data_IF_258550957447
#
_entry.id   IF_258550957447
#
_cell.length_a   1.000
_cell.length_b   1.000
_cell.length_c   1.000
_cell.angle_alpha   90.00
_cell.angle_beta   90.00
_cell.angle_gamma   90.00
#
_symmetry.space_group_name_H-M   'P 1'
#
loop_
_entity.id
_entity.type
_entity.pdbx_description
1 polymer ?
#
# COMPACT_ATOMS: atom_id res chain seq x y z
N UNK A 1 37.92 24.05 -53.46
CA UNK A 1 38.02 22.82 -52.66
C UNK A 1 36.47 23.39 -51.88
N UNK A 2 35.49 23.30 -52.09
CA UNK A 2 34.35 23.42 -51.01
C UNK A 2 33.79 21.86 -50.68
N UNK A 3 33.65 21.68 -49.56
CA UNK A 3 32.93 20.19 -48.82
C UNK A 3 32.09 20.78 -48.40
N UNK A 4 31.23 19.88 -49.35
CA UNK A 4 29.75 19.66 -48.69
C UNK A 4 29.48 18.94 -47.23
N UNK A 5 28.40 19.34 -46.37
CA UNK A 5 28.48 19.06 -45.02
C UNK A 5 27.15 18.48 -45.23
N UNK A 6 27.24 16.82 -44.83
CA UNK A 6 26.53 16.02 -44.85
C UNK A 6 25.05 16.34 -43.70
N UNK A 7 23.78 16.85 -43.92
CA UNK A 7 23.10 16.99 -42.66
C UNK A 7 22.56 15.79 -41.73
N UNK A 8 22.95 15.97 -40.64
CA UNK A 8 22.86 14.82 -39.68
C UNK A 8 21.03 14.53 -39.59
N UNK A 9 20.92 13.05 -39.33
CA UNK A 9 19.71 12.41 -39.48
C UNK A 9 18.70 13.33 -38.22
N UNK A 10 17.35 13.90 -38.43
CA UNK A 10 16.65 14.70 -37.41
C UNK A 10 16.62 13.63 -36.60
N UNK A 11 16.11 13.63 -35.15
CA UNK A 11 15.61 12.85 -33.94
C UNK A 11 14.47 11.87 -34.53
N UNK A 12 14.12 10.82 -34.33
CA UNK A 12 12.86 10.49 -34.45
C UNK A 12 12.19 10.55 -33.19
N UNK A 13 11.51 11.47 -33.60
CA UNK A 13 10.14 12.05 -32.36
C UNK A 13 9.86 11.31 -31.59
N UNK A 14 10.16 10.00 -30.18
CA UNK A 14 9.61 9.09 -30.05
C UNK A 14 7.88 9.92 -29.45
N UNK A 15 6.92 8.75 -30.21
CA UNK A 15 5.35 8.95 -29.94
C UNK A 15 5.32 8.82 -28.41
N UNK A 16 4.21 10.45 -28.11
CA UNK A 16 3.92 10.44 -26.55
C UNK A 16 3.55 9.11 -26.36
N UNK A 17 3.64 8.87 -24.90
CA UNK A 17 3.19 7.24 -24.39
C UNK A 17 1.82 8.07 -24.74
N UNK A 18 0.79 6.83 -24.80
CA UNK A 18 -0.13 6.80 -25.11
C UNK A 18 -0.80 6.75 -23.47
N UNK A 19 -1.98 7.27 -23.02
CA UNK A 19 -2.45 8.38 -21.71
C UNK A 19 -3.49 6.56 -21.69
N UNK A 20 -3.32 5.84 -20.89
CA UNK A 20 -4.23 4.61 -20.69
C UNK A 20 -6.16 5.39 -20.75
N UNK A 21 -6.72 4.27 -20.81
CA UNK A 21 -7.99 4.77 -20.80
C UNK A 21 -8.04 4.08 -20.05
N UNK A 22 -9.58 4.76 -19.29
CA UNK A 22 -10.22 4.81 -17.86
C UNK A 22 -10.39 3.35 -17.52
N UNK A 23 -11.01 2.32 -18.46
CA UNK A 23 -10.94 0.43 -18.13
C UNK A 23 -9.48 0.24 -17.51
N UNK A 24 -8.28 0.54 -18.44
CA UNK A 24 -7.18 0.44 -17.70
C UNK A 24 -6.24 1.01 -16.53
N UNK A 25 -6.98 1.89 -15.92
CA UNK A 25 -6.79 2.90 -14.87
C UNK A 25 -7.07 1.85 -14.26
N UNK A 26 -8.31 1.62 -14.11
CA UNK A 26 -8.72 0.95 -13.03
C UNK A 26 -8.98 -0.10 -13.17
N UNK A 27 -8.58 -1.35 -13.41
CA UNK A 27 -7.81 -2.52 -13.86
C UNK A 27 -6.72 -2.52 -13.13
N UNK A 28 -5.81 -1.85 -13.39
CA UNK A 28 -4.59 -1.18 -12.78
C UNK A 28 -4.54 -0.90 -11.02
N UNK A 29 -5.71 0.14 -11.00
CA UNK A 29 -5.49 0.28 -9.53
C UNK A 29 -6.02 -0.94 -8.27
N UNK A 30 -7.62 -1.75 -9.57
CA UNK A 30 -7.74 -2.96 -8.52
C UNK A 30 -6.94 -3.74 -8.68
N UNK A 31 -5.97 -4.02 -9.40
CA UNK A 31 -4.96 -5.37 -9.33
C UNK A 31 -4.28 -4.87 -8.28
N UNK A 32 -3.28 -3.75 -7.42
CA UNK A 32 -2.70 -2.86 -6.72
C UNK A 32 -3.76 -3.40 -5.54
N UNK A 33 -4.65 -2.65 -5.08
CA UNK A 33 -5.58 -3.06 -4.38
C UNK A 33 -5.74 -4.89 -3.94
N UNK A 34 -6.06 -5.68 -5.06
CA UNK A 34 -5.85 -7.06 -4.66
C UNK A 34 -5.00 -7.45 -3.68
N UNK A 35 -3.60 -6.87 -4.02
CA UNK A 35 -2.37 -7.56 -3.59
C UNK A 35 -2.77 -6.93 -2.12
N UNK A 36 -2.59 -5.38 -2.20
CA UNK A 36 -3.14 -5.28 -0.94
C UNK A 36 -3.74 -5.62 0.25
N UNK A 37 -5.61 -6.03 0.00
CA UNK A 37 -6.47 -6.59 0.59
C UNK A 37 -5.85 -8.17 0.74
N UNK A 38 -5.17 -9.04 0.20
CA UNK A 38 -4.14 -10.40 0.59
C UNK A 38 -3.35 -10.21 1.50
N UNK A 39 -2.56 -8.91 1.18
CA UNK A 39 -1.59 -8.44 2.46
C UNK A 39 -1.92 -8.23 3.66
N UNK A 40 -3.11 -7.91 4.20
CA UNK A 40 -3.92 -7.74 5.28
C UNK A 40 -4.21 -8.56 6.09
N UNK A 41 -4.35 -10.12 5.93
CA UNK A 41 -4.47 -10.81 6.58
C UNK A 41 -3.06 -11.72 7.83
N UNK A 42 -2.38 -11.24 6.81
CA UNK A 42 -0.76 -11.64 7.71
C UNK A 42 -0.15 -10.56 8.58
N UNK A 43 -0.51 -9.05 7.94
CA UNK A 43 -0.61 -7.85 8.84
C UNK A 43 -1.42 -7.99 9.61
N UNK A 44 -2.49 -7.98 9.85
CA UNK A 44 -3.40 -8.59 10.98
C UNK A 44 -3.02 -9.47 11.89
N UNK A 45 -2.33 -10.43 11.72
CA UNK A 45 -2.62 -11.55 12.86
C UNK A 45 -0.94 -10.62 13.26
N UNK A 46 0.16 -10.38 12.67
CA UNK A 46 1.03 -9.64 13.35
C UNK A 46 0.96 -8.37 14.16
N UNK A 47 -0.14 -7.85 14.15
CA UNK A 47 -0.75 -6.67 14.72
C UNK A 47 -1.13 -7.21 15.99
N UNK A 48 -1.96 -8.37 16.00
CA UNK A 48 -2.52 -8.92 16.82
C UNK A 48 -1.61 -9.96 18.02
N UNK A 49 -0.37 -10.30 17.02
CA UNK A 49 0.57 -11.33 18.21
C UNK A 49 1.37 -10.23 19.08
N UNK A 50 1.28 -8.81 18.42
CA UNK A 50 1.73 -7.66 19.29
C UNK A 50 1.40 -7.88 20.51
N UNK A 51 -0.22 -7.77 20.61
CA UNK A 51 -0.52 -7.99 21.75
C UNK A 51 -1.26 -8.87 22.63
N UNK A 52 -0.33 -9.81 22.10
CA UNK A 52 -0.75 -11.38 23.18
C UNK A 52 0.16 -10.95 24.72
N UNK A 53 -0.72 -11.80 25.87
CA UNK A 53 -0.11 -11.67 27.13
C UNK A 53 1.56 -12.02 27.27
N UNK A 54 2.23 -11.39 27.95
CA UNK A 54 3.45 -11.65 28.00
C UNK A 54 4.75 -11.33 26.78
N UNK A 55 6.10 -11.72 27.04
CA UNK A 55 7.20 -10.80 26.01
C UNK A 55 6.49 -11.10 24.44
N UNK A 56 6.79 -10.95 23.95
CA UNK A 56 6.65 -10.40 22.50
C UNK A 56 7.93 -11.53 22.15
N UNK A 57 7.46 -12.56 21.39
CA UNK A 57 8.42 -13.11 20.38
C UNK A 57 9.50 -12.32 18.98
N UNK A 58 10.61 -13.02 19.31
CA UNK A 58 11.50 -13.27 17.71
C UNK A 58 10.48 -12.83 16.75
N UNK A 59 9.84 -14.05 16.75
CA UNK A 59 8.95 -14.34 15.50
C UNK A 59 8.01 -13.17 15.07
N UNK A 60 7.19 -12.49 16.19
CA UNK A 60 6.28 -11.01 16.33
C UNK A 60 7.21 -10.11 15.20
N UNK A 61 8.14 -9.94 15.97
CA UNK A 61 9.23 -9.21 15.31
C UNK A 61 9.17 -9.20 13.88
N UNK A 62 9.98 -10.45 13.93
CA UNK A 62 10.33 -10.99 12.57
C UNK A 62 9.10 -10.43 10.89
N UNK A 63 7.60 -11.25 11.71
CA UNK A 63 6.30 -11.27 11.12
C UNK A 63 6.25 -9.80 10.52
N UNK A 64 5.95 -9.02 11.54
CA UNK A 64 5.76 -7.36 11.75
C UNK A 64 6.22 -6.95 10.99
N UNK A 65 7.94 -7.10 10.48
CA UNK A 65 8.92 -6.23 9.48
C UNK A 65 8.53 -7.10 8.14
N UNK A 66 8.49 -8.22 8.03
CA UNK A 66 8.12 -8.56 6.66
C UNK A 66 6.87 -7.84 6.03
N UNK A 67 6.05 -8.10 7.12
CA UNK A 67 4.53 -7.04 6.03
C UNK A 67 4.89 -5.67 6.48
N UNK A 68 5.44 -5.20 7.14
CA UNK A 68 6.17 -3.28 6.81
C UNK A 68 6.28 -3.25 5.21
N UNK A 69 7.42 -4.21 4.92
CA UNK A 69 8.14 -4.07 3.96
C UNK A 69 6.80 -4.50 2.60
N UNK A 70 6.01 -5.85 3.12
CA UNK A 70 5.63 -5.55 1.57
C UNK A 70 4.43 -4.55 1.79
N UNK A 71 3.97 -4.20 2.68
CA UNK A 71 2.46 -2.87 2.68
C UNK A 71 3.42 -1.67 1.83
N UNK A 72 4.85 -1.13 2.49
CA UNK A 72 5.21 -0.35 1.78
C UNK A 72 5.82 -0.47 0.54
N UNK A 73 5.75 -1.75 -0.09
CA UNK A 73 5.75 -1.69 -1.41
C UNK A 73 4.37 -1.57 -1.96
N UNK A 74 3.76 -1.78 -1.36
CA UNK A 74 2.29 -2.03 -2.15
C UNK A 74 1.79 -0.09 -2.41
N UNK A 75 1.86 0.50 -1.34
CA UNK A 75 1.88 1.98 -0.66
C UNK A 75 2.57 2.87 -1.71
N UNK A 76 4.15 2.60 -2.31
CA UNK A 76 4.88 2.89 -3.40
C UNK A 76 4.02 2.71 -4.58
N UNK A 77 3.79 1.50 -5.37
CA UNK A 77 3.04 1.22 -6.03
C UNK A 77 2.08 1.23 -6.62
N UNK A 78 0.89 1.95 -5.26
CA UNK A 78 -0.05 2.57 -5.32
C UNK A 78 0.10 3.90 -5.63
N UNK A 79 1.00 4.69 -5.06
CA UNK A 79 1.37 6.50 -5.57
C UNK A 79 1.69 6.21 -7.13
N UNK A 80 2.27 5.25 -7.26
CA UNK A 80 3.07 5.14 -8.79
C UNK A 80 2.46 5.29 -10.03
N UNK A 81 0.88 4.99 -10.05
CA UNK A 81 0.01 4.44 -10.82
C UNK A 81 -0.42 5.79 -11.28
N UNK A 82 -0.16 5.60 -12.87
CA UNK A 82 0.12 6.91 -13.75
C UNK A 82 -1.67 7.33 -13.64
N UNK A 83 -3.05 7.22 -12.98
CA UNK A 83 -4.07 7.63 -12.77
C UNK A 83 -4.43 8.76 -13.11
N UNK A 84 -5.57 9.31 -13.94
CA UNK A 84 -5.37 10.86 -14.84
C UNK A 84 -6.97 10.95 -14.48
N UNK A 85 -8.10 9.98 -14.28
CA UNK A 85 -8.77 9.85 -14.58
C UNK A 85 -9.75 10.68 -13.20
N UNK A 86 -10.74 11.29 -12.75
CA UNK A 86 -10.60 12.11 -11.31
C UNK A 86 -11.12 11.40 -10.38
N UNK A 87 -12.27 10.18 -10.65
CA UNK A 87 -12.69 9.61 -9.49
C UNK A 87 -12.34 8.45 -9.12
N UNK A 88 -11.06 7.93 -10.43
CA UNK A 88 -9.81 7.20 -9.80
C UNK A 88 -8.86 7.27 -9.26
N UNK A 89 -8.77 8.75 -9.66
CA UNK A 89 -7.29 9.64 -8.63
C UNK A 89 -8.12 9.78 -6.88
N UNK A 90 -9.40 10.14 -6.93
CA UNK A 90 -9.95 10.24 -5.82
C UNK A 90 -10.06 8.88 -5.05
N UNK A 91 -10.29 8.15 -5.45
CA UNK A 91 -10.11 6.42 -4.80
C UNK A 91 -8.70 5.66 -4.44
N UNK A 92 -7.79 6.18 -5.90
CA UNK A 92 -5.81 5.97 -5.29
C UNK A 92 -5.68 6.56 -4.29
N UNK A 93 -5.82 8.00 -4.55
CA UNK A 93 -5.78 8.80 -3.14
C UNK A 93 -6.12 8.46 -1.15
N UNK A 94 -7.23 7.89 -1.42
CA UNK A 94 -8.11 7.50 -0.56
C UNK A 94 -7.38 6.16 -0.24
N UNK A 95 -7.30 5.45 -0.96
CA UNK A 95 -6.54 4.04 -0.71
C UNK A 95 -5.29 4.08 0.05
N UNK A 96 -4.24 5.31 -0.54
CA UNK A 96 -3.23 5.51 -0.06
C UNK A 96 -3.06 5.72 1.47
N UNK A 97 -3.93 6.80 1.46
CA UNK A 97 -3.75 6.97 3.17
C UNK A 97 -4.76 5.71 4.05
N UNK A 98 -5.37 4.78 3.24
CA UNK A 98 -5.98 3.45 3.95
C UNK A 98 -4.42 2.73 4.27
N UNK A 99 -3.64 2.28 3.07
CA UNK A 99 -2.28 1.65 3.14
C UNK A 99 -1.46 2.30 4.09
N UNK A 100 -1.19 3.85 4.23
CA UNK A 100 -0.36 4.89 5.46
C UNK A 100 -0.79 4.18 6.56
N UNK A 101 -2.47 4.05 7.13
CA UNK A 101 -2.07 3.22 8.17
C UNK A 101 -2.14 2.41 8.42
N UNK A 102 -2.33 1.73 7.63
CA UNK A 102 -1.73 0.12 8.45
C UNK A 102 0.14 0.09 8.52
N UNK A 103 0.66 1.04 7.58
CA UNK A 103 2.03 1.00 7.90
C UNK A 103 2.26 1.77 9.30
N UNK A 104 1.46 2.74 9.58
CA UNK A 104 1.35 3.21 11.11
C UNK A 104 1.45 2.26 12.17
N UNK A 105 0.06 1.42 12.07
CA UNK A 105 -0.43 0.53 12.94
C UNK A 105 0.59 -0.61 13.02
N UNK A 106 2.02 -1.15 12.10
CA UNK A 106 2.57 -1.96 11.86
C UNK A 106 3.60 -1.15 12.84
N UNK A 107 4.07 -0.19 12.43
CA UNK A 107 5.58 0.70 13.17
C UNK A 107 4.46 1.10 14.47
N UNK A 108 3.65 1.25 15.31
CA UNK A 108 3.46 1.62 16.44
C UNK A 108 2.85 0.19 17.55
N UNK A 109 3.15 -0.98 16.66
CA UNK A 109 2.32 -2.25 17.48
C UNK A 109 4.08 -2.72 18.01
N UNK A 110 4.93 -2.76 16.89
CA UNK A 110 6.10 -2.91 17.19
C UNK A 110 6.72 -1.94 18.24
N UNK A 111 6.51 -0.71 18.81
CA UNK A 111 7.05 0.14 19.22
C UNK A 111 6.46 -0.37 20.82
N UNK A 112 4.76 -0.74 20.72
CA UNK A 112 4.55 -1.24 22.50
C UNK A 112 5.01 -2.28 22.33
N UNK A 113 5.46 -3.41 21.81
CA UNK A 113 5.70 -4.65 21.81
C UNK A 113 6.91 -4.58 22.39
N UNK A 114 7.75 -3.82 21.85
CA UNK A 114 9.20 -4.03 22.31
C UNK A 114 9.82 -2.77 22.58
N UNK A 115 8.94 -2.80 23.38
CA UNK A 115 9.91 -0.79 24.32
C UNK A 115 10.45 -1.34 25.70
N UNK A 116 12.17 -0.36 25.39
CA UNK A 116 13.04 -1.06 26.29
C UNK A 116 12.09 -0.39 28.03
N UNK A 117 11.05 0.46 27.78
CA UNK A 117 10.63 1.18 29.42
C UNK A 117 9.00 0.50 29.35
N UNK A 118 8.64 -0.51 29.60
CA UNK A 118 7.22 -1.25 29.93
C UNK A 118 6.82 -0.24 31.34
N UNK A 119 5.79 0.49 30.98
CA UNK A 119 4.68 1.31 32.37
C UNK A 119 3.76 0.87 31.62
N UNK A 120 2.62 0.56 33.39
CA UNK A 120 1.51 0.14 33.05
C UNK A 120 0.14 0.60 31.90
N UNK A 121 0.82 2.19 31.64
CA UNK A 121 -0.05 2.38 30.56
C UNK A 121 0.31 1.84 29.18
N UNK A 122 1.32 1.82 28.99
CA UNK A 122 2.11 1.23 27.73
C UNK A 122 1.82 -0.15 27.60
N UNK A 123 1.63 -1.20 28.40
CA UNK A 123 1.14 -2.36 28.96
C UNK A 123 -0.34 -2.77 28.00
N UNK A 124 -0.92 -1.82 28.74
CA UNK A 124 -2.80 -1.75 28.77
C UNK A 124 -2.74 -1.15 27.33
N UNK A 125 -2.06 -0.16 26.67
CA UNK A 125 -2.20 -0.02 25.18
C UNK A 125 -1.72 -1.44 24.24
N UNK A 126 -0.55 -2.59 24.34
CA UNK A 126 -0.62 -3.40 23.88
C UNK A 126 -1.03 -4.28 23.75
N UNK A 127 -1.56 -4.74 25.15
CA UNK A 127 -2.48 -5.33 25.50
C UNK A 127 -4.05 -5.47 24.54
N UNK A 128 -4.15 -4.17 23.75
CA UNK A 128 -5.25 -3.56 23.07
C UNK A 128 -5.55 -3.86 21.79
N UNK A 129 -4.15 -4.27 21.09
CA UNK A 129 -4.08 -4.68 19.80
C UNK A 129 -4.31 -6.19 19.26
N UNK A 130 -5.24 -5.78 18.53
CA UNK A 130 -6.25 -7.25 17.85
C UNK A 130 -6.34 -6.88 16.68
N UNK A 131 -5.47 -6.44 16.05
CA UNK A 131 -5.54 -6.32 14.02
C UNK A 131 -5.44 -5.12 13.96
N UNK A 132 -5.31 -5.00 12.60
CA UNK A 132 -5.41 -3.38 11.85
C UNK A 132 -6.92 -2.92 12.51
N UNK A 133 -7.91 -3.54 12.18
CA UNK A 133 -9.07 -2.94 12.56
C UNK A 133 -10.01 -2.44 11.67
N UNK A 134 -11.33 -1.31 11.64
CA UNK A 134 -11.68 -0.21 10.94
C UNK A 134 -11.08 -0.42 9.42
N UNK A 135 -10.16 0.90 9.46
CA UNK A 135 -9.92 0.77 8.80
C UNK A 135 -9.24 -0.33 7.53
N UNK A 136 -8.65 -1.62 7.63
CA UNK A 136 -8.26 -2.34 6.64
C UNK A 136 -9.55 -3.29 6.25
N UNK A 137 -11.12 -2.93 6.92
CA UNK A 137 -12.32 -3.04 6.56
C UNK A 137 -12.81 -2.06 5.40
N UNK A 138 -11.93 -0.58 5.20
CA UNK A 138 -12.56 0.26 4.70
C UNK A 138 -11.95 -0.02 3.45
N UNK A 139 -10.77 -0.56 3.30
CA UNK A 139 -10.08 -0.81 1.89
C UNK A 139 -10.63 -2.09 1.07
N UNK A 140 -11.02 -3.05 2.16
CA UNK A 140 -11.52 -4.03 1.45
C UNK A 140 -12.72 -3.81 0.69
N UNK A 141 -14.13 -3.11 1.35
CA UNK A 141 -15.02 -1.82 0.54
C UNK A 141 -14.84 -1.58 -0.60
N UNK A 142 -13.97 -0.37 -0.39
CA UNK A 142 -13.29 0.33 -1.86
C UNK A 142 -12.83 -0.23 -2.97
N UNK A 143 -11.79 -1.64 -2.52
CA UNK A 143 -11.82 -3.08 -3.40
C UNK A 143 -12.54 -3.56 -4.21
N UNK A 144 -13.89 -4.05 -3.23
CA UNK A 144 -14.84 -4.78 -3.65
C UNK A 144 -15.72 -3.57 -4.66
N UNK A 145 -16.15 -2.41 -4.30
CA UNK A 145 -16.69 -1.26 -5.20
C UNK A 145 -16.41 -0.61 -6.41
N UNK A 146 -14.62 -0.78 -6.60
CA UNK A 146 -14.36 -0.91 -7.69
C UNK A 146 -13.86 -2.34 -8.59
N UNK A 147 -14.12 -3.17 -7.78
CA UNK A 147 -14.28 -4.52 -8.83
C UNK A 147 -15.69 -4.98 -9.45
N UNK A 148 -16.70 -4.06 -8.74
CA UNK A 148 -17.82 -3.92 -8.94
C UNK A 148 -18.35 -3.77 -10.36
N UNK A 149 -17.69 -2.23 -10.42
CA UNK A 149 -17.66 -0.95 -11.81
C UNK A 149 -16.52 -2.02 -12.80
N UNK A 150 -15.68 -2.53 -12.31
CA UNK A 150 -14.83 -2.84 -13.16
C UNK A 150 -15.77 -4.22 -13.97
N UNK A 151 -16.51 -4.88 -13.63
CA UNK A 151 -17.46 -5.95 -14.43
C UNK A 151 -18.41 -5.33 -15.03
N UNK A 152 -18.88 -4.37 -14.48
CA UNK A 152 -19.95 -3.68 -15.55
C UNK A 152 -19.20 -2.52 -16.47
N UNK A 153 -18.36 -2.89 -17.00
CA UNK A 153 -17.37 -2.12 -17.93
C UNK A 153 -17.14 -2.97 -18.83
#
# INVERSE_FOLDING_TARGET
MLAAVRPLPRPHRRPAPVRPSRPEQLRALVAVLDEAVAAQTPADEAVAACGEPGPASRGTARDCGQQSIAVHRLHARLQDLGTTDPDLVAAQAHAVRLLAYDLWMLRASMNLAFTVRPVDRTEAARLRLNGLGRPADDLRRLRDSLRAELRDT
#
